data_IF_900888482148
#
_entry.id   IF_900888482148
#
_cell.length_a   1.000
_cell.length_b   1.000
_cell.length_c   1.000
_cell.angle_alpha   90.00
_cell.angle_beta   90.00
_cell.angle_gamma   90.00
#
_symmetry.space_group_name_H-M   'P 1'
#
loop_
_entity.id
_entity.type
_entity.pdbx_description
1 polymer ?
#
# COMPACT_ATOMS: atom_id res chain seq x y z
N UNK A 1 -2.81 10.75 45.75
CA UNK A 1 -3.49 10.61 44.63
C UNK A 1 -3.64 9.54 43.42
N UNK A 2 -4.46 8.55 43.61
CA UNK A 2 -3.77 7.53 41.91
C UNK A 2 -4.92 8.31 40.60
N UNK A 3 -4.37 7.77 39.97
CA UNK A 3 -5.34 8.14 39.04
C UNK A 3 -6.30 7.03 38.43
N UNK A 4 -7.52 7.41 37.79
CA UNK A 4 -8.13 6.86 37.65
C UNK A 4 -8.70 6.67 35.91
N UNK A 5 -9.23 5.78 35.71
CA UNK A 5 -9.45 5.68 34.10
C UNK A 5 -10.99 5.03 33.98
N UNK A 6 -11.52 5.80 33.04
CA UNK A 6 -12.79 5.39 33.49
C UNK A 6 -13.64 5.20 31.91
N UNK A 7 -13.98 4.29 31.49
CA UNK A 7 -14.49 3.48 30.23
C UNK A 7 -15.97 4.18 30.11
N UNK A 8 -16.52 5.10 30.40
CA UNK A 8 -18.23 6.03 30.45
C UNK A 8 -18.62 6.64 29.24
N UNK A 9 -19.36 6.80 29.35
CA UNK A 9 -20.55 7.49 28.30
C UNK A 9 -20.58 9.28 28.83
N UNK A 10 -20.11 10.09 28.32
CA UNK A 10 -20.05 11.86 28.28
C UNK A 10 -20.84 12.02 28.95
N UNK A 11 -22.17 11.38 29.14
CA UNK A 11 -23.76 12.10 29.97
C UNK A 11 -23.19 11.95 30.94
N UNK A 12 -22.69 10.86 31.92
CA UNK A 12 -23.06 10.97 33.71
C UNK A 12 -21.69 11.54 33.86
N UNK A 13 -20.17 12.36 32.99
CA UNK A 13 -19.80 12.90 33.70
C UNK A 13 -19.40 14.19 34.44
N UNK A 14 -20.49 14.25 34.52
CA UNK A 14 -21.05 15.59 35.77
C UNK A 14 -21.42 14.66 37.28
N UNK A 15 -21.97 14.28 37.21
CA UNK A 15 -22.63 13.18 38.52
C UNK A 15 -20.87 12.66 38.58
N UNK A 16 -20.05 12.29 38.30
CA UNK A 16 -18.81 11.38 38.53
C UNK A 16 -18.14 12.50 39.18
N UNK A 17 -17.81 13.52 38.49
CA UNK A 17 -16.98 14.36 38.80
C UNK A 17 -17.33 14.50 40.44
N UNK A 18 -19.03 15.53 40.33
CA UNK A 18 -19.21 15.41 41.63
C UNK A 18 -19.25 14.60 43.15
N UNK A 19 -19.35 13.24 42.33
CA UNK A 19 -19.30 12.22 43.83
C UNK A 19 -17.23 11.78 43.90
N UNK A 20 -17.09 12.42 43.01
CA UNK A 20 -15.16 12.31 42.93
C UNK A 20 -14.72 13.44 44.26
N UNK A 21 -15.55 15.00 44.17
CA UNK A 21 -15.39 15.89 45.10
C UNK A 21 -15.94 15.60 45.88
N UNK A 22 -17.33 15.21 46.22
CA UNK A 22 -17.50 15.23 47.74
C UNK A 22 -17.32 14.06 48.00
N UNK A 23 -16.28 13.25 47.59
CA UNK A 23 -15.22 12.04 48.35
C UNK A 23 -13.87 12.36 48.40
N UNK A 24 -13.76 13.83 48.38
CA UNK A 24 -12.39 14.21 48.59
C UNK A 24 -11.84 14.67 47.99
N UNK A 25 -11.66 14.67 46.61
CA UNK A 25 -10.98 14.72 45.52
C UNK A 25 -10.90 15.98 45.13
N UNK A 26 -9.68 16.90 45.01
CA UNK A 26 -9.83 18.53 44.77
C UNK A 26 -10.39 18.47 43.48
N UNK A 27 -11.09 19.74 43.20
CA UNK A 27 -11.56 20.48 41.89
C UNK A 27 -10.68 20.55 41.19
N UNK A 28 -9.32 20.81 41.33
CA UNK A 28 -8.84 21.20 40.83
C UNK A 28 -7.63 19.98 39.77
N UNK A 29 -7.64 19.17 40.46
CA UNK A 29 -7.77 17.74 40.25
C UNK A 29 -7.74 17.53 38.55
N UNK A 30 -6.53 17.53 37.54
CA UNK A 30 -6.55 17.54 36.19
C UNK A 30 -6.94 16.23 35.71
N UNK A 31 -7.57 16.31 34.49
CA UNK A 31 -8.75 15.20 33.85
C UNK A 31 -8.37 15.92 32.16
N UNK A 32 -8.82 14.74 31.56
CA UNK A 32 -8.72 14.85 30.16
C UNK A 32 -9.88 13.80 29.82
N UNK A 33 -10.44 14.11 28.47
CA UNK A 33 -11.38 12.97 27.57
C UNK A 33 -10.21 12.62 26.64
N UNK A 34 -10.14 11.38 26.28
CA UNK A 34 -9.51 10.88 24.92
C UNK A 34 -10.93 10.26 24.16
N UNK A 35 -11.20 11.20 22.68
CA UNK A 35 -12.24 10.46 22.04
C UNK A 35 -11.33 9.40 20.69
N UNK A 36 -12.15 8.43 20.47
CA UNK A 36 -11.28 7.46 19.54
C UNK A 36 -9.46 7.05 20.10
N UNK A 37 -9.55 7.10 20.87
CA UNK A 37 -8.24 6.72 21.54
C UNK A 37 -7.59 5.59 20.91
N UNK A 38 -6.18 5.85 20.18
CA UNK A 38 -5.13 4.89 19.21
C UNK A 38 -5.90 4.72 17.94
N UNK A 39 -7.05 5.75 17.84
CA UNK A 39 -7.34 5.86 15.99
C UNK A 39 -6.63 6.76 15.27
N UNK A 40 -6.40 7.25 13.71
CA UNK A 40 -6.11 8.55 13.40
C UNK A 40 -6.93 9.90 13.74
N UNK A 41 -7.79 9.69 14.13
CA UNK A 41 -8.93 11.01 14.38
C UNK A 41 -8.91 10.84 16.15
N UNK A 42 -8.31 10.51 16.51
CA UNK A 42 -8.30 10.61 17.85
C UNK A 42 -7.83 11.89 18.47
N UNK A 43 -9.13 12.42 19.55
CA UNK A 43 -9.13 13.59 20.12
C UNK A 43 -8.85 13.99 21.67
N UNK A 44 -7.75 14.65 22.42
CA UNK A 44 -7.60 14.77 23.85
C UNK A 44 -8.11 16.31 24.14
N UNK A 45 -9.17 16.02 25.00
CA UNK A 45 -9.94 17.47 25.49
C UNK A 45 -9.41 17.46 27.20
N UNK A 46 -8.88 18.39 27.40
CA UNK A 46 -8.16 18.07 28.88
C UNK A 46 -8.99 19.62 29.85
N UNK A 47 -9.23 19.21 31.01
CA UNK A 47 -9.85 20.33 31.86
C UNK A 47 -9.18 20.01 33.44
N UNK A 48 -9.99 20.86 34.20
CA UNK A 48 -9.91 20.04 35.48
C UNK A 48 -11.41 19.52 35.96
N UNK A 49 -11.31 18.74 36.75
CA UNK A 49 -12.37 17.52 37.51
C UNK A 49 -13.50 18.38 37.89
N UNK A 50 -12.98 19.99 38.14
CA UNK A 50 -14.50 20.88 38.57
C UNK A 50 -15.05 20.96 36.98
N UNK A 51 -14.58 21.40 36.13
CA UNK A 51 -14.82 21.82 34.34
C UNK A 51 -14.98 20.89 33.52
N UNK A 52 -15.15 19.89 33.90
CA UNK A 52 -14.73 18.49 32.46
C UNK A 52 -15.97 18.49 31.73
N UNK A 53 -17.10 18.32 32.65
CA UNK A 53 -18.37 17.90 31.96
C UNK A 53 -18.82 19.44 31.39
N UNK A 54 -18.58 20.56 31.93
CA UNK A 54 -18.80 21.56 31.41
C UNK A 54 -17.98 22.06 29.73
N UNK A 55 -16.19 21.55 30.08
CA UNK A 55 -15.88 21.79 28.77
C UNK A 55 -16.02 20.43 27.93
N UNK A 56 -16.26 19.06 28.29
CA UNK A 56 -17.08 18.47 27.34
C UNK A 56 -17.91 18.42 26.45
N UNK A 57 -19.48 19.73 27.23
CA UNK A 57 -20.31 19.79 26.29
C UNK A 57 -19.90 20.76 25.48
N UNK A 58 -18.84 21.87 25.76
CA UNK A 58 -18.50 23.21 25.08
C UNK A 58 -17.66 22.67 23.61
N UNK A 59 -16.89 21.61 23.72
CA UNK A 59 -16.10 20.46 22.80
C UNK A 59 -16.94 19.54 22.18
N UNK A 60 -17.94 19.39 22.17
CA UNK A 60 -19.12 18.66 21.84
C UNK A 60 -18.46 17.20 21.99
N UNK A 61 -17.88 16.37 23.06
CA UNK A 61 -17.49 15.21 23.05
C UNK A 61 -18.54 14.08 22.90
N UNK A 62 -17.89 13.06 22.03
CA UNK A 62 -18.83 11.66 22.13
C UNK A 62 -18.53 10.71 22.37
N UNK A 63 -19.38 9.70 22.29
CA UNK A 63 -18.34 8.35 22.52
C UNK A 63 -18.35 7.51 21.49
N UNK A 64 -17.40 7.10 21.01
CA UNK A 64 -16.34 5.88 22.15
C UNK A 64 -15.29 7.21 22.88
N UNK A 65 -15.25 7.38 24.25
CA UNK A 65 -14.25 7.81 25.09
C UNK A 65 -14.20 7.40 26.07
N UNK A 66 -12.76 7.89 26.64
CA UNK A 66 -12.33 7.27 27.99
C UNK A 66 -11.83 8.90 28.54
N UNK A 67 -12.41 8.67 30.23
CA UNK A 67 -12.22 10.11 30.58
C UNK A 67 -10.97 9.47 31.31
N UNK A 68 -9.80 10.13 32.22
CA UNK A 68 -8.23 10.11 32.67
C UNK A 68 -8.91 10.81 34.04
N UNK A 69 -8.59 10.99 35.07
CA UNK A 69 -8.92 12.13 36.60
C UNK A 69 -7.24 11.56 36.78
N UNK A 70 -6.64 12.72 37.20
CA UNK A 70 -5.16 12.68 38.06
C UNK A 70 -4.14 13.13 37.62
N UNK A 71 -2.82 12.90 38.11
CA UNK A 71 -1.76 13.96 38.02
C UNK A 71 -1.29 13.32 36.77
N UNK A 72 -1.42 12.44 36.57
CA UNK A 72 -0.77 11.80 35.29
C UNK A 72 -1.45 12.72 34.04
N UNK A 73 -2.19 12.86 33.95
CA UNK A 73 -3.11 14.63 32.70
C UNK A 73 -1.67 15.19 32.41
N UNK A 74 -1.21 15.93 33.45
CA UNK A 74 -0.26 16.56 33.01
C UNK A 74 1.17 15.98 32.18
N UNK A 75 1.48 14.71 32.16
CA UNK A 75 2.31 14.37 31.59
C UNK A 75 2.16 14.19 30.27
N UNK A 76 0.91 14.47 29.71
CA UNK A 76 0.59 14.62 28.04
C UNK A 76 0.98 15.49 27.05
N UNK A 77 1.66 16.42 27.40
CA UNK A 77 2.55 17.18 27.14
C UNK A 77 4.03 16.49 26.51
N UNK A 78 4.50 15.49 27.49
CA UNK A 78 6.06 14.73 27.43
C UNK A 78 5.41 13.47 26.87
N UNK A 79 4.04 12.34 26.75
CA UNK A 79 4.24 11.40 26.42
C UNK A 79 3.09 11.68 25.22
N UNK A 80 2.60 12.41 24.71
CA UNK A 80 1.78 12.06 23.76
C UNK A 80 2.70 12.20 21.93
N UNK A 81 3.00 11.03 22.00
CA UNK A 81 3.49 10.55 20.99
C UNK A 81 2.48 10.01 19.59
N UNK A 82 1.21 9.44 19.84
CA UNK A 82 0.16 9.22 19.40
C UNK A 82 -0.33 10.14 18.28
N UNK A 83 -0.59 11.31 18.94
CA UNK A 83 -1.02 12.35 17.52
C UNK A 83 0.06 13.64 17.29
N UNK A 84 0.74 13.33 17.93
CA UNK A 84 2.59 13.78 16.81
C UNK A 84 3.24 12.99 15.69
N UNK A 85 2.75 12.43 15.60
CA UNK A 85 3.31 11.04 14.42
C UNK A 85 2.55 11.72 13.00
N UNK A 86 3.44 11.75 12.09
CA UNK A 86 3.71 12.81 11.14
C UNK A 86 2.78 13.04 10.05
N UNK A 87 2.14 11.95 9.80
CA UNK A 87 0.62 11.57 9.21
C UNK A 87 -0.95 11.78 9.89
N UNK A 88 -1.01 12.01 11.20
CA UNK A 88 -1.85 12.21 12.29
C UNK A 88 -2.77 12.78 11.94
N UNK A 89 -4.11 12.14 11.47
CA UNK A 89 -5.10 13.23 11.16
C UNK A 89 -5.32 13.26 9.94
N UNK A 90 -4.44 12.88 8.45
CA UNK A 90 -4.65 12.32 7.21
C UNK A 90 -5.17 11.72 6.72
N UNK A 91 -6.23 11.79 6.11
CA UNK A 91 -7.14 10.97 5.13
C UNK A 91 -5.93 10.41 3.64
N UNK A 92 -5.66 9.25 3.66
CA UNK A 92 -4.99 9.39 2.35
C UNK A 92 -5.41 7.97 1.79
N UNK A 93 -5.44 8.21 0.16
CA UNK A 93 -6.18 7.10 -0.60
C UNK A 93 -4.92 6.32 -1.41
N UNK A 94 -5.01 5.11 -1.48
CA UNK A 94 -4.02 3.99 -1.72
C UNK A 94 -4.88 3.82 -3.05
N UNK A 95 -4.27 3.52 -4.35
CA UNK A 95 -5.19 3.42 -5.54
C UNK A 95 -4.49 1.76 -6.34
N UNK A 96 -3.31 1.46 -5.63
CA UNK A 96 -2.31 0.26 -6.24
C UNK A 96 -3.74 -0.58 -5.60
N UNK A 97 -3.53 -1.94 -7.08
CA UNK A 97 -4.36 -3.19 -6.56
C UNK A 97 -4.14 -3.60 -5.42
N UNK A 98 -4.92 -4.53 -5.00
CA UNK A 98 -5.43 -5.15 -3.70
C UNK A 98 -4.41 -6.29 -2.76
N UNK A 99 -3.56 -6.89 -3.87
CA UNK A 99 -2.67 -7.85 -3.37
C UNK A 99 -0.99 -7.19 -3.76
N UNK A 100 -0.87 -5.83 -3.46
CA UNK A 100 0.38 -4.74 -3.20
C UNK A 100 -0.14 -3.79 -2.64
N UNK A 101 -0.72 -3.67 -1.53
CA UNK A 101 -1.73 -2.26 -0.87
C UNK A 101 -0.84 -2.73 0.70
N UNK A 102 -0.78 -3.73 1.28
CA UNK A 102 -0.78 -4.45 2.42
C UNK A 102 0.52 -3.37 3.52
N UNK A 103 1.48 -3.74 2.73
CA UNK A 103 2.80 -2.91 3.26
C UNK A 103 2.82 -1.23 3.14
N UNK A 104 1.86 -1.05 2.03
CA UNK A 104 2.11 0.76 1.91
C UNK A 104 1.38 1.21 2.98
N UNK A 105 0.56 0.30 2.85
CA UNK A 105 -1.19 0.82 4.01
C UNK A 105 -0.21 1.09 5.62
N UNK A 106 0.37 -0.40 6.04
CA UNK A 106 0.85 -0.53 7.51
C UNK A 106 2.11 0.93 7.33
N UNK A 107 3.08 0.72 6.75
CA UNK A 107 3.48 2.60 6.90
C UNK A 107 2.52 3.61 6.97
N UNK A 108 2.11 4.16 6.03
CA UNK A 108 1.04 5.16 6.30
C UNK A 108 0.43 5.26 7.68
N UNK A 109 -0.62 4.24 8.69
CA UNK A 109 -1.68 3.82 9.30
C UNK A 109 -0.26 4.10 10.80
N UNK A 110 1.01 3.06 10.71
CA UNK A 110 1.86 3.42 11.66
C UNK A 110 2.09 4.78 11.77
N UNK A 111 2.37 5.76 10.88
CA UNK A 111 2.78 7.40 10.16
C UNK A 111 1.05 7.83 10.83
N UNK A 112 0.48 7.40 11.37
CA UNK A 112 -0.74 7.70 11.95
C UNK A 112 -1.81 8.50 11.12
N UNK A 113 -1.92 8.30 9.83
CA UNK A 113 -2.95 8.59 8.70
C UNK A 113 -3.86 7.29 8.61
N UNK A 114 -5.15 7.93 7.89
CA UNK A 114 -6.44 6.89 7.96
C UNK A 114 -6.28 7.01 6.34
N UNK A 115 -6.38 5.33 6.34
CA UNK A 115 -6.15 4.85 4.69
C UNK A 115 -7.50 4.23 3.94
N UNK A 116 -7.42 4.66 3.38
CA UNK A 116 -8.91 4.62 2.52
C UNK A 116 -8.24 3.74 1.14
N UNK A 117 -8.41 2.16 1.36
CA UNK A 117 -8.22 1.45 0.12
C UNK A 117 -9.28 1.67 -1.35
N UNK A 118 -8.88 2.06 -2.38
CA UNK A 118 -9.66 2.10 -3.14
C UNK A 118 -8.83 1.97 -4.88
N UNK A 119 -8.69 0.75 -5.06
CA UNK A 119 -7.98 0.19 -6.40
C UNK A 119 -8.61 0.87 -7.04
N UNK A 120 -7.46 1.33 -8.54
CA UNK A 120 -8.24 1.70 -9.41
C UNK A 120 -7.71 0.35 -10.36
N UNK A 121 -7.30 -0.25 -10.73
CA UNK A 121 -7.02 -1.41 -10.85
C UNK A 121 -7.42 -2.69 -10.55
N UNK A 122 -7.64 -3.56 -11.01
CA UNK A 122 -7.58 -5.32 -10.79
C UNK A 122 -6.15 -5.81 -11.48
N UNK A 123 -5.56 -6.86 -11.13
CA UNK A 123 -4.58 -7.61 -12.54
C UNK A 123 -5.61 -8.99 -12.77
N UNK A 124 -5.94 -9.01 -14.07
CA UNK A 124 -6.65 -10.36 -14.73
C UNK A 124 -5.64 -11.55 -15.30
N UNK A 125 -5.17 -12.18 -14.54
CA UNK A 125 -4.54 -13.38 -15.87
C UNK A 125 -5.67 -13.38 -16.70
N UNK A 126 -4.92 -13.32 -17.99
CA UNK A 126 -4.81 -13.85 -19.05
C UNK A 126 -5.08 -15.50 -19.97
N UNK A 127 -5.33 -15.79 -21.25
CA UNK A 127 -4.82 -17.44 -21.24
C UNK A 127 -3.39 -17.56 -21.42
N UNK A 128 -3.35 -18.75 -19.68
CA UNK A 128 -2.10 -19.32 -19.76
C UNK A 128 -1.59 -20.19 -21.26
N UNK A 129 -1.92 -20.44 -21.91
CA UNK A 129 -1.63 -21.78 -23.06
C UNK A 129 -0.50 -21.57 -23.35
N UNK A 130 -0.44 -20.17 -23.86
CA UNK A 130 1.01 -19.63 -24.81
C UNK A 130 2.18 -19.50 -24.07
N UNK A 131 1.77 -18.97 -22.30
CA UNK A 131 2.91 -18.91 -21.03
C UNK A 131 3.28 -20.25 -21.62
N UNK A 132 2.55 -21.40 -21.05
CA UNK A 132 3.16 -22.71 -20.93
C UNK A 132 3.48 -23.16 -21.91
N UNK A 133 3.06 -23.27 -23.48
CA UNK A 133 3.97 -23.53 -24.31
C UNK A 133 5.15 -23.16 -24.57
N UNK A 134 5.48 -21.82 -24.41
CA UNK A 134 6.41 -21.02 -23.94
C UNK A 134 7.72 -21.95 -23.20
N UNK A 135 7.27 -22.23 -22.13
CA UNK A 135 7.58 -22.85 -20.49
C UNK A 135 7.94 -24.23 -21.12
N UNK A 136 7.24 -24.94 -21.76
CA UNK A 136 7.77 -25.89 -22.20
C UNK A 136 9.19 -26.44 -22.77
N UNK A 137 9.41 -25.13 -24.14
CA UNK A 137 10.69 -25.06 -24.45
C UNK A 137 11.66 -24.16 -24.20
N UNK A 138 11.39 -23.89 -22.24
CA UNK A 138 12.31 -22.87 -21.79
C UNK A 138 13.48 -22.63 -21.75
N UNK A 139 14.10 -23.96 -22.12
CA UNK A 139 15.86 -24.44 -22.17
C UNK A 139 16.56 -23.64 -23.29
N UNK A 140 15.79 -23.24 -24.53
CA UNK A 140 15.60 -22.44 -25.77
C UNK A 140 16.19 -21.08 -25.71
N UNK A 141 15.75 -20.70 -24.35
CA UNK A 141 15.88 -19.10 -24.82
C UNK A 141 17.00 -18.63 -23.39
N UNK A 142 17.89 -17.75 -24.22
CA UNK A 142 18.98 -17.16 -23.92
C UNK A 142 18.30 -16.06 -22.59
N UNK A 143 17.69 -15.57 -23.13
CA UNK A 143 17.08 -14.47 -22.06
C UNK A 143 15.80 -14.29 -21.76
N UNK A 144 15.23 -14.52 -20.41
CA UNK A 144 13.68 -14.29 -19.81
C UNK A 144 13.61 -12.81 -19.27
N UNK A 145 13.00 -11.79 -20.32
CA UNK A 145 12.56 -10.80 -19.25
C UNK A 145 11.73 -10.49 -18.68
N UNK A 146 11.32 -9.64 -17.75
CA UNK A 146 9.80 -10.07 -16.89
C UNK A 146 9.82 -8.09 -16.39
N UNK A 147 8.71 -7.88 -16.37
CA UNK A 147 8.72 -6.29 -16.41
C UNK A 147 7.82 -5.80 -14.87
N UNK A 148 7.32 -6.63 -14.39
CA UNK A 148 6.50 -6.65 -12.77
C UNK A 148 6.73 -8.14 -12.13
N UNK A 149 6.24 -7.67 -11.26
CA UNK A 149 6.12 -8.48 -9.70
C UNK A 149 5.04 -10.09 -10.42
N UNK A 150 3.53 -8.86 -10.55
CA UNK A 150 2.66 -9.74 -11.41
C UNK A 150 2.99 -11.08 -12.51
N UNK A 151 3.98 -10.21 -13.34
CA UNK A 151 4.91 -11.39 -14.14
C UNK A 151 5.71 -12.49 -13.67
N UNK A 152 6.22 -12.17 -12.65
CA UNK A 152 7.08 -13.18 -12.06
C UNK A 152 6.35 -14.19 -11.54
N UNK A 153 4.72 -13.87 -10.85
CA UNK A 153 4.02 -14.13 -9.49
C UNK A 153 3.19 -15.80 -10.81
N UNK A 154 2.76 -15.27 -12.24
CA UNK A 154 1.82 -15.96 -12.99
C UNK A 154 3.00 -16.55 -13.93
N UNK A 155 4.18 -16.54 -14.20
CA UNK A 155 5.69 -17.31 -14.79
C UNK A 155 5.87 -18.48 -13.84
N UNK A 156 5.79 -18.29 -12.75
CA UNK A 156 6.26 -19.26 -11.52
C UNK A 156 5.10 -20.02 -10.99
N UNK A 157 3.50 -19.84 -11.30
CA UNK A 157 2.42 -20.90 -11.15
C UNK A 157 2.51 -21.51 -12.60
N UNK A 158 2.47 -21.12 -13.56
CA UNK A 158 2.79 -21.40 -14.95
C UNK A 158 4.03 -22.66 -14.78
N UNK A 159 4.78 -22.87 -13.91
CA UNK A 159 5.96 -23.53 -14.03
C UNK A 159 5.65 -24.76 -13.37
N UNK A 160 4.88 -24.49 -12.00
CA UNK A 160 4.44 -24.94 -11.17
C UNK A 160 3.42 -26.32 -11.73
N UNK A 161 2.51 -25.50 -12.51
CA UNK A 161 1.56 -26.28 -13.09
C UNK A 161 1.72 -27.10 -14.04
N UNK A 162 2.96 -26.72 -14.71
CA UNK A 162 4.12 -27.74 -15.17
C UNK A 162 4.63 -28.86 -14.69
N UNK A 163 4.93 -28.65 -13.30
CA UNK A 163 5.80 -29.85 -12.69
C UNK A 163 7.24 -29.47 -12.88
N UNK A 164 7.32 -28.54 -13.31
CA UNK A 164 8.81 -27.40 -13.04
C UNK A 164 9.29 -26.75 -12.29
N UNK A 165 9.96 -26.49 -11.78
CA UNK A 165 11.34 -25.69 -10.92
C UNK A 165 12.11 -24.60 -11.72
N UNK A 166 12.85 -23.75 -10.33
CA UNK A 166 13.60 -22.64 -10.87
C UNK A 166 15.04 -23.66 -11.88
N UNK A 167 15.07 -24.89 -11.74
CA UNK A 167 15.65 -25.39 -12.68
C UNK A 167 15.76 -25.50 -14.11
N UNK A 168 14.47 -25.32 -14.61
CA UNK A 168 14.38 -25.17 -15.87
C UNK A 168 14.56 -23.88 -16.53
N UNK A 169 14.91 -22.32 -16.07
CA UNK A 169 15.08 -21.70 -16.11
C UNK A 169 17.12 -21.29 -15.99
N UNK A 170 17.54 -22.39 -16.26
CA UNK A 170 18.97 -22.36 -15.65
C UNK A 170 19.94 -21.94 -16.62
N UNK A 171 18.98 -22.39 -18.51
CA UNK A 171 19.82 -21.69 -19.42
C UNK A 171 20.02 -20.68 -19.77
N UNK A 172 18.84 -20.19 -19.42
CA UNK A 172 18.09 -18.35 -19.73
C UNK A 172 18.63 -17.21 -18.75
N UNK A 173 19.05 -16.28 -18.57
CA UNK A 173 19.80 -15.29 -18.05
C UNK A 173 18.18 -14.39 -17.73
N UNK A 174 18.07 -14.14 -16.51
CA UNK A 174 17.33 -13.58 -16.05
C UNK A 174 17.36 -11.27 -16.02
N UNK A 175 16.20 -10.82 -16.60
CA UNK A 175 16.57 -9.64 -16.76
C UNK A 175 15.09 -8.99 -16.00
N UNK A 176 14.96 -8.50 -15.08
CA UNK A 176 13.86 -7.62 -14.34
C UNK A 176 14.40 -6.50 -14.62
N UNK A 177 13.18 -5.14 -14.50
CA UNK A 177 13.50 -4.19 -14.97
C UNK A 177 13.60 -3.14 -14.18
N UNK A 178 12.88 -3.37 -12.30
CA UNK A 178 13.49 -3.17 -11.80
C UNK A 178 13.22 -3.98 -10.14
N UNK A 179 13.76 -3.55 -8.87
CA UNK A 179 14.06 -3.92 -7.85
C UNK A 179 12.91 -4.86 -7.14
N UNK A 180 11.84 -4.50 -7.37
CA UNK A 180 10.76 -4.71 -6.90
C UNK A 180 10.38 -6.19 -8.22
N UNK A 181 10.87 -6.62 -8.50
CA UNK A 181 10.39 -7.17 -9.63
C UNK A 181 12.04 -8.19 -9.33
N UNK A 182 13.16 -8.11 -9.24
CA UNK A 182 13.88 -8.73 -8.88
C UNK A 182 14.11 -9.50 -7.61
N UNK A 183 13.36 -8.70 -6.86
CA UNK A 183 12.87 -9.37 -5.05
C UNK A 183 12.02 -10.53 -5.48
N UNK A 184 10.86 -9.90 -6.41
CA UNK A 184 10.26 -11.27 -6.24
C UNK A 184 10.42 -12.60 -7.35
N UNK A 185 11.54 -12.40 -7.94
CA UNK A 185 12.77 -13.67 -8.27
C UNK A 185 13.25 -14.00 -7.40
N UNK A 186 13.77 -13.23 -6.62
CA UNK A 186 14.42 -13.60 -5.50
C UNK A 186 13.97 -14.92 -4.43
N UNK A 187 12.96 -14.11 -3.98
CA UNK A 187 12.01 -14.71 -3.65
C UNK A 187 11.58 -16.25 -3.82
N UNK A 188 11.83 -16.45 -5.31
CA UNK A 188 11.74 -17.95 -5.77
C UNK A 188 12.98 -18.01 -5.73
N UNK A 189 13.67 -17.94 -5.62
CA UNK A 189 15.08 -18.51 -5.68
C UNK A 189 15.92 -18.23 -7.18
N UNK A 190 15.55 -17.31 -7.82
CA UNK A 190 16.27 -17.32 -9.08
C UNK A 190 17.16 -15.61 -8.81
N UNK A 191 18.10 -15.75 -8.94
CA UNK A 191 19.23 -14.37 -9.05
C UNK A 191 19.13 -13.74 -10.42
N UNK A 192 18.88 -12.34 -10.10
CA UNK A 192 18.58 -11.85 -11.68
C UNK A 192 20.34 -10.96 -12.35
N UNK A 193 20.65 -11.49 -13.51
CA UNK A 193 21.50 -11.37 -14.08
C UNK A 193 21.59 -9.61 -14.98
N UNK A 194 20.52 -9.26 -15.11
CA UNK A 194 20.38 -7.86 -14.92
C UNK A 194 19.23 -7.00 -14.71
N UNK A 195 19.43 -5.79 -14.03
CA UNK A 195 18.73 -4.96 -13.88
C UNK A 195 19.34 -3.56 -14.09
N UNK A 196 18.62 -2.75 -14.38
CA UNK A 196 19.08 -0.94 -15.21
C UNK A 196 19.12 -0.65 -13.87
N UNK A 197 19.90 0.53 -14.09
CA UNK A 197 19.97 1.88 -13.19
C UNK A 197 18.84 2.56 -13.23
N UNK A 198 18.30 2.75 -14.45
CA UNK A 198 16.91 2.96 -14.43
C UNK A 198 15.98 2.47 -14.88
N UNK A 199 14.64 2.67 -13.59
CA UNK A 199 13.65 1.28 -13.82
C UNK A 199 13.06 1.64 -14.89
N UNK A 200 13.03 1.65 -15.81
CA UNK A 200 12.11 1.69 -17.14
C UNK A 200 12.58 1.39 -18.19
N UNK A 201 11.50 0.80 -19.58
CA UNK A 201 12.21 0.43 -20.55
C UNK A 201 13.55 0.69 -21.69
N UNK A 202 13.98 1.55 -21.51
CA UNK A 202 14.93 2.85 -21.95
C UNK A 202 15.96 1.90 -21.26
N UNK A 203 15.99 1.90 -19.81
CA UNK A 203 16.89 1.47 -18.85
C UNK A 203 17.84 0.42 -19.75
N UNK A 204 16.18 -0.73 -19.53
CA UNK A 204 17.17 -2.03 -20.05
C UNK A 204 17.70 -1.60 -21.18
N UNK A 205 17.49 -1.26 -22.31
CA UNK A 205 17.70 -1.10 -23.59
C UNK A 205 18.89 -0.89 -23.40
N UNK A 206 19.38 0.07 -22.64
CA UNK A 206 20.35 1.15 -22.68
C UNK A 206 21.35 -0.29 -22.14
N UNK A 207 21.13 -0.72 -21.23
CA UNK A 207 21.95 -2.12 -20.58
C UNK A 207 22.01 -3.22 -21.37
N UNK A 208 20.84 -3.49 -22.29
CA UNK A 208 21.05 -4.86 -23.12
C UNK A 208 22.22 -4.77 -24.20
N UNK A 209 21.87 -3.19 -24.92
CA UNK A 209 23.01 -2.52 -26.26
C UNK A 209 24.58 -2.99 -25.57
N UNK A 210 24.89 -2.70 -24.09
CA UNK A 210 26.28 -3.13 -24.13
C UNK A 210 26.41 -4.18 -23.68
N UNK A 211 25.82 -5.23 -24.19
CA UNK A 211 25.99 -6.93 -24.20
C UNK A 211 26.20 -7.41 -25.43
N UNK A 212 27.11 -8.50 -25.47
CA UNK A 212 27.71 -9.09 -26.93
C UNK A 212 26.61 -10.41 -26.97
N UNK A 213 25.84 -10.52 -25.53
CA UNK A 213 25.10 -11.98 -25.52
C UNK A 213 23.53 -11.74 -26.37
N UNK A 214 23.08 -10.92 -26.43
CA UNK A 214 21.66 -10.16 -26.94
C UNK A 214 21.75 -10.83 -28.60
N UNK A 215 22.75 -10.46 -29.09
CA UNK A 215 22.74 -10.92 -30.61
C UNK A 215 22.62 -12.36 -30.91
N UNK A 216 21.24 -12.43 -31.50
CA UNK A 216 21.24 -13.84 -32.24
C UNK A 216 20.38 -14.82 -30.69
N UNK A 217 20.38 -14.15 -29.84
CA UNK A 217 19.23 -14.62 -28.80
C UNK A 217 18.22 -14.84 -28.85
N UNK A 218 17.94 -16.12 -28.38
CA UNK A 218 16.00 -16.22 -28.51
C UNK A 218 15.29 -15.58 -26.50
N UNK A 219 14.58 -14.96 -26.71
CA UNK A 219 14.26 -13.81 -25.99
C UNK A 219 12.96 -14.41 -25.10
N UNK A 220 12.48 -14.76 -24.14
CA UNK A 220 10.87 -15.02 -23.78
C UNK A 220 10.73 -13.43 -23.17
N UNK A 221 9.60 -12.60 -23.69
CA UNK A 221 9.20 -11.65 -23.04
C UNK A 221 8.22 -11.48 -22.70
N UNK A 222 7.77 -11.98 -21.19
CA UNK A 222 6.19 -12.12 -20.88
C UNK A 222 5.88 -10.46 -19.93
N UNK A 223 5.10 -10.17 -20.53
CA UNK A 223 4.06 -9.29 -20.47
C UNK A 223 3.01 -8.99 -20.10
N UNK A 224 2.31 -7.52 -19.30
CA UNK A 224 1.37 -6.91 -19.55
C UNK A 224 0.58 -6.55 -21.21
N UNK A 225 -0.86 -7.21 -21.10
CA UNK A 225 -1.68 -6.74 -22.10
C UNK A 225 -1.48 -5.14 -22.43
N UNK A 226 -1.23 -4.72 -23.77
CA UNK A 226 -1.06 -3.22 -24.19
C UNK A 226 0.33 -2.04 -23.86
N UNK A 227 0.81 -3.35 -22.83
CA UNK A 227 2.20 -3.01 -22.68
C UNK A 227 2.76 -2.42 -23.60
N UNK A 228 4.08 -0.84 -23.90
CA UNK A 228 4.76 -0.60 -24.94
C UNK A 228 5.46 -1.58 -25.77
N UNK A 229 5.56 -1.49 -27.00
CA UNK A 229 6.59 -1.97 -28.12
C UNK A 229 7.98 -1.87 -27.84
N UNK A 230 8.33 -0.73 -27.21
CA UNK A 230 9.78 -0.17 -27.32
C UNK A 230 10.87 -1.39 -26.79
N UNK A 231 10.44 -1.78 -25.69
CA UNK A 231 11.33 -2.56 -25.53
C UNK A 231 11.66 -4.19 -26.42
N UNK A 232 10.83 -4.56 -26.97
CA UNK A 232 10.83 -5.84 -27.53
C UNK A 232 11.45 -5.61 -29.00
N UNK A 233 10.82 -4.38 -29.57
CA UNK A 233 11.33 -4.20 -30.77
C UNK A 233 12.77 -3.38 -30.81
N UNK A 234 13.34 -2.76 -29.69
CA UNK A 234 14.95 -2.58 -29.92
C UNK A 234 15.25 -3.67 -29.34
N UNK A 235 14.77 -4.96 -29.00
CA UNK A 235 15.63 -5.87 -28.58
C UNK A 235 15.79 -6.86 -29.96
N UNK A 236 15.04 -6.81 -30.99
CA UNK A 236 14.83 -7.27 -32.37
C UNK A 236 15.92 -6.47 -33.42
N UNK A 237 15.81 -5.08 -32.68
CA UNK A 237 16.65 -4.20 -33.51
C UNK A 237 18.34 -4.59 -33.54
N UNK A 238 18.66 -5.27 -32.09
CA UNK A 238 19.45 -5.72 -31.76
C UNK A 238 20.40 -6.93 -32.14
N UNK A 239 19.36 -7.72 -33.16
CA UNK A 239 19.39 -9.02 -33.80
C UNK A 239 18.67 -10.23 -32.65
N UNK A 240 18.06 -9.93 -31.64
CA UNK A 240 17.78 -10.84 -30.91
C UNK A 240 15.92 -11.41 -31.63
N UNK A 241 15.58 -12.76 -31.39
CA UNK A 241 14.41 -13.00 -31.69
C UNK A 241 13.95 -12.84 -30.67
N UNK A 242 12.76 -12.35 -30.23
CA UNK A 242 12.05 -12.04 -29.69
C UNK A 242 10.55 -12.66 -28.85
N UNK A 243 10.04 -13.59 -28.24
CA UNK A 243 8.69 -14.19 -28.11
C UNK A 243 8.19 -13.71 -26.96
N UNK A 244 7.04 -12.62 -27.22
CA UNK A 244 6.39 -12.37 -26.84
C UNK A 244 4.93 -12.59 -26.04
N UNK A 245 4.88 -12.85 -24.85
CA UNK A 245 3.72 -13.29 -24.24
C UNK A 245 3.14 -12.56 -23.58
N UNK A 246 1.67 -12.02 -23.31
CA UNK A 246 1.20 -11.30 -22.98
C UNK A 246 0.35 -12.01 -21.34
N UNK A 247 0.53 -11.87 -20.55
CA UNK A 247 0.25 -13.08 -19.34
C UNK A 247 -1.13 -12.53 -18.18
N UNK A 248 -1.01 -11.28 -18.26
CA UNK A 248 -2.30 -10.36 -17.60
C UNK A 248 -2.18 -9.56 -18.72
N UNK A 249 -3.93 -8.68 -17.62
CA UNK A 249 -4.59 -7.38 -17.83
C UNK A 249 -4.54 -6.60 -16.93
N UNK A 250 -4.08 -5.31 -17.00
CA UNK A 250 -5.02 -4.27 -16.02
C UNK A 250 -5.79 -3.72 -16.16
N UNK A 251 -7.30 -4.39 -15.61
CA UNK A 251 -8.48 -4.00 -15.82
C UNK A 251 -9.06 -2.67 -14.52
N UNK A 252 -10.02 -1.89 -14.54
CA UNK A 252 -10.67 -1.43 -13.79
C UNK A 252 -10.73 -1.77 -12.69
N UNK A 253 -10.81 -1.39 -11.59
CA UNK A 253 -11.68 -2.10 -10.31
C UNK A 253 -12.15 -1.13 -9.29
N UNK A 254 -13.66 -0.99 -9.65
CA UNK A 254 -14.16 0.10 -8.72
C UNK A 254 -14.70 -0.69 -7.49
N UNK A 255 -14.42 -1.37 -6.71
CA UNK A 255 -14.59 -2.39 -5.36
C UNK A 255 -14.46 -0.95 -4.36
N UNK A 256 -13.27 -0.19 -4.82
CA UNK A 256 -13.40 0.67 -3.40
C UNK A 256 -13.84 1.85 -3.70
N UNK A 257 -14.63 2.46 -5.21
CA UNK A 257 -15.18 3.77 -5.20
C UNK A 257 -16.33 4.42 -4.09
N UNK A 258 -17.77 3.14 -3.59
CA UNK A 258 -18.46 3.81 -2.87
C UNK A 258 -17.60 4.64 -1.34
N UNK A 259 -16.67 4.00 -0.92
CA UNK A 259 -15.45 4.87 0.50
C UNK A 259 -15.10 5.85 -0.26
N UNK A 260 -14.38 5.87 -1.22
CA UNK A 260 -13.80 6.67 -2.05
C UNK A 260 -14.34 8.10 -2.42
N UNK A 261 -16.21 7.85 -2.96
CA UNK A 261 -16.75 8.72 -3.39
C UNK A 261 -17.03 9.70 -2.11
N UNK A 262 -17.46 9.10 -0.61
CA UNK A 262 -17.98 9.21 0.37
C UNK A 262 -17.00 10.27 0.89
N UNK A 263 -15.68 9.90 0.68
CA UNK A 263 -15.02 10.87 1.45
C UNK A 263 -14.77 11.59 0.67
N UNK A 264 -14.68 12.01 -1.25
CA UNK A 264 -14.06 12.96 -1.78
C UNK A 264 -15.44 13.97 -1.13
N UNK A 265 -16.61 14.15 -1.42
CA UNK A 265 -18.22 14.48 -1.16
C UNK A 265 -17.79 14.93 0.17
N UNK A 266 -17.50 14.33 1.33
CA UNK A 266 -16.98 14.95 2.69
C UNK A 266 -16.21 16.02 2.75
N UNK A 267 -14.99 16.12 1.79
CA UNK A 267 -14.01 16.77 1.87
C UNK A 267 -12.79 16.12 2.81
N UNK A 268 -12.83 15.53 2.92
CA UNK A 268 -12.17 14.87 3.94
C UNK A 268 -10.84 13.76 3.69
N UNK A 269 -10.42 14.14 1.84
CA UNK A 269 -8.82 13.43 1.53
C UNK A 269 -8.23 14.52 1.14
N UNK A 270 -7.01 13.98 2.38
CA UNK A 270 -5.87 14.85 1.99
C UNK A 270 -4.64 14.68 1.12
N UNK A 271 -4.52 13.22 0.69
CA UNK A 271 -3.93 13.11 -0.69
C UNK A 271 -4.40 11.49 -1.01
N UNK A 272 -3.97 11.42 -2.46
CA UNK A 272 -4.36 10.24 -3.34
C UNK A 272 -2.72 10.17 -3.78
N UNK A 273 -2.50 8.62 -3.49
CA UNK A 273 -1.17 8.02 -4.38
C UNK A 273 -1.73 7.37 -5.43
N UNK A 274 -0.85 7.47 -6.71
CA UNK A 274 -0.62 6.82 -7.60
C UNK A 274 0.38 6.06 -7.86
N UNK A 275 0.40 4.71 -8.64
CA UNK A 275 1.54 3.73 -9.04
C UNK A 275 1.89 4.18 -10.59
N UNK A 276 0.91 4.34 -11.58
CA UNK A 276 1.46 4.21 -13.25
C UNK A 276 0.35 5.06 -13.27
N UNK A 277 0.45 5.29 -14.85
CA UNK A 277 -0.64 6.02 -15.56
C UNK A 277 -2.01 5.84 -15.61
N UNK A 278 -1.59 4.32 -15.59
CA UNK A 278 -3.03 3.51 -16.13
C UNK A 278 -4.06 3.55 -14.73
N UNK A 279 -3.75 3.59 -13.84
CA UNK A 279 -3.80 4.04 -12.37
C UNK A 279 -4.57 5.34 -12.26
N UNK A 280 -4.18 6.43 -12.93
CA UNK A 280 -4.47 7.58 -12.83
C UNK A 280 -5.76 8.22 -13.62
N UNK A 281 -6.03 7.03 -14.88
CA UNK A 281 -6.58 6.69 -16.15
C UNK A 281 -8.00 6.08 -15.41
N UNK A 282 -7.66 5.26 -14.50
CA UNK A 282 -8.69 4.94 -14.81
C UNK A 282 -9.77 4.97 -13.31
N UNK A 283 -9.17 6.11 -12.33
CA UNK A 283 -9.81 6.51 -10.84
C UNK A 283 -10.47 7.81 -11.82
N UNK A 284 -9.54 8.62 -12.54
CA UNK A 284 -10.32 9.75 -13.06
C UNK A 284 -11.33 9.24 -13.67
N UNK A 285 -11.77 7.98 -15.10
CA UNK A 285 -12.76 7.28 -15.17
C UNK A 285 -14.20 7.05 -14.12
N UNK A 286 -13.83 6.24 -12.97
CA UNK A 286 -13.97 5.88 -12.21
C UNK A 286 -14.84 7.39 -11.00
N UNK A 287 -14.23 8.34 -10.88
CA UNK A 287 -14.87 9.55 -10.79
C UNK A 287 -15.87 10.59 -11.35
N UNK A 288 -16.32 10.03 -12.71
CA UNK A 288 -17.25 10.81 -13.67
C UNK A 288 -16.08 11.76 -14.08
N UNK A 289 -15.04 12.37 -13.90
CA UNK A 289 -14.44 13.15 -14.45
C UNK A 289 -13.68 13.57 -15.85
#
# INVERSE_FOLDING_TARGET
GGTLVLYIGVSRLGKIAEALIAGGRSRTTPAALIEWGTYPHQRTVTATLETLATVAAREKVIAPSIAVVGDVVALRSEIAWFDRRPLFGRTIVVTRAREQQSQLRVWLEAAGATVIEAPAIRIEPLDQAPLRTALLGVASYQWLVVTSRNAVELLWSALRELGLDARALAAAKLCAVGPATADALLAHGLAVDLIPDRYVAEGVIARMRERDDVRGARVLFARAAGARELLPAALREMGATVDEVEIYAAVPDLSGLGSLTAAVDAGTVDLVTFTSASTVRYFVEALGA
#
